data_IF_679986704321
#
_entry.id   IF_679986704321
#
_cell.length_a   1.000
_cell.length_b   1.000
_cell.length_c   1.000
_cell.angle_alpha   90.00
_cell.angle_beta   90.00
_cell.angle_gamma   90.00
#
_symmetry.space_group_name_H-M   'P 1'
#
loop_
_entity.id
_entity.type
_entity.pdbx_description
1 polymer ?
#
# COMPACT_ATOMS: atom_id res chain seq x y z
N UNK A 1 -15.25 -6.67 -6.46
CA UNK A 1 -13.62 -6.82 -7.03
C UNK A 1 -12.87 -6.04 -6.33
N UNK A 2 -11.66 -6.87 -6.07
CA UNK A 2 -10.47 -5.86 -5.88
C UNK A 2 -9.73 -5.42 -6.60
N UNK A 3 -8.92 -3.60 -6.34
CA UNK A 3 -7.68 -3.57 -6.99
C UNK A 3 -7.28 -2.85 -6.14
N UNK A 4 -5.67 -3.48 -6.41
CA UNK A 4 -4.53 -2.71 -5.62
C UNK A 4 -3.21 -1.72 -6.32
N UNK A 5 -3.44 -0.70 -5.65
CA UNK A 5 -2.28 0.02 -6.60
C UNK A 5 -0.74 0.27 -5.34
N UNK A 6 0.24 0.05 -6.13
CA UNK A 6 1.71 -0.03 -5.77
C UNK A 6 2.76 0.84 -5.73
N UNK A 7 2.78 1.89 -4.89
CA UNK A 7 4.08 2.49 -5.31
C UNK A 7 5.20 2.91 -4.29
N UNK A 8 6.41 2.28 -5.17
CA UNK A 8 7.51 1.56 -4.22
C UNK A 8 8.59 3.19 -4.72
N UNK A 9 8.56 3.72 -3.51
CA UNK A 9 10.03 4.31 -3.26
C UNK A 9 10.62 4.18 -2.27
N UNK A 10 12.14 5.15 -2.25
CA UNK A 10 13.32 4.99 -1.75
C UNK A 10 13.14 4.54 -0.35
N UNK A 11 12.28 4.81 0.43
CA UNK A 11 12.10 4.85 1.87
C UNK A 11 11.31 3.82 2.42
N UNK A 12 9.84 4.40 1.87
CA UNK A 12 8.38 3.37 1.93
C UNK A 12 7.74 3.02 0.63
N UNK A 13 6.87 2.19 0.40
CA UNK A 13 5.82 1.55 0.06
C UNK A 13 4.73 1.59 0.15
N UNK A 14 3.85 2.47 -1.02
CA UNK A 14 2.62 3.18 -0.29
C UNK A 14 1.83 2.34 -0.98
N UNK A 15 0.10 1.53 -0.68
CA UNK A 15 -0.36 0.66 -1.12
C UNK A 15 -2.08 1.18 -0.59
N UNK A 16 -2.39 1.11 -2.07
CA UNK A 16 -3.92 1.56 -2.00
C UNK A 16 -4.79 0.58 -2.59
N UNK A 17 -5.52 0.00 -1.80
CA UNK A 17 -6.75 -1.47 -1.84
C UNK A 17 -7.98 -0.44 -2.08
N UNK A 18 -8.49 -0.69 -3.57
CA UNK A 18 -10.47 -0.50 -3.50
C UNK A 18 -10.77 -1.42 -3.40
N UNK A 19 -11.81 -1.50 -2.10
CA UNK A 19 -12.94 -3.19 -2.53
C UNK A 19 -14.12 -2.03 -3.15
N UNK A 20 -14.29 -2.97 -4.33
CA UNK A 20 -15.02 -2.51 -5.64
C UNK A 20 -16.71 -2.74 -4.84
N UNK A 21 -16.73 -3.69 -4.51
CA UNK A 21 -18.09 -4.13 -3.61
C UNK A 21 -18.58 -3.42 -2.71
N UNK A 22 -17.47 -3.14 -1.62
CA UNK A 22 -18.10 -2.46 -0.53
C UNK A 22 -17.38 -0.54 -0.59
N UNK A 23 -17.53 -0.20 -2.07
CA UNK A 23 -16.93 0.93 -2.26
C UNK A 23 -15.67 1.33 -1.21
N UNK A 24 -15.04 1.15 -0.69
CA UNK A 24 -14.00 1.29 0.20
C UNK A 24 -12.85 1.32 -0.36
N UNK A 25 -12.20 2.43 0.44
CA UNK A 25 -10.50 2.61 -0.11
C UNK A 25 -9.89 2.47 1.20
N UNK A 26 -8.71 1.78 1.08
CA UNK A 26 -7.75 1.29 2.17
C UNK A 26 -6.80 1.77 1.69
N UNK A 27 -5.80 2.61 2.66
CA UNK A 27 -4.21 2.49 2.87
C UNK A 27 -3.55 2.28 3.74
N UNK A 28 -1.99 1.81 2.89
CA UNK A 28 -1.28 1.25 3.69
C UNK A 28 0.05 1.60 3.64
N UNK A 29 0.86 1.96 4.54
CA UNK A 29 2.47 2.39 4.22
C UNK A 29 3.30 1.27 5.14
N UNK A 30 4.61 1.08 4.20
CA UNK A 30 5.28 -0.05 4.97
C UNK A 30 6.58 0.92 4.46
N UNK A 31 7.73 0.26 5.46
CA UNK A 31 9.47 0.91 4.69
C UNK A 31 9.92 0.59 3.76
N UNK A 32 10.10 0.32 2.86
CA UNK A 32 10.89 -0.04 1.55
C UNK A 32 12.19 -1.33 1.93
N UNK A 33 12.63 -1.08 3.23
CA UNK A 33 13.63 -2.25 3.65
C UNK A 33 12.93 -2.53 5.04
N UNK A 34 11.75 -3.21 5.28
CA UNK A 34 11.15 -3.61 6.63
C UNK A 34 11.68 -4.60 7.61
N UNK A 35 12.72 -4.82 7.48
CA UNK A 35 14.12 -5.90 7.85
C UNK A 35 15.01 -4.95 8.44
N UNK A 36 15.44 -3.65 7.51
CA UNK A 36 16.35 -2.17 8.23
C UNK A 36 15.46 -1.34 8.36
N UNK A 37 15.22 -0.98 9.60
CA UNK A 37 14.56 0.42 10.15
C UNK A 37 15.86 1.21 10.54
N UNK A 38 15.64 2.52 9.92
CA UNK A 38 17.07 3.04 9.82
C UNK A 38 16.11 4.00 11.44
#
# INVERSE_FOLDING_TARGET
>A
MYRIGVDVGGTFTDFTLLDENAGKLHYHKTPSTPSEPS
#
